data_IF_309391497605
#
_entry.id   IF_309391497605
#
_cell.length_a   1.000
_cell.length_b   1.000
_cell.length_c   1.000
_cell.angle_alpha   90.00
_cell.angle_beta   90.00
_cell.angle_gamma   90.00
#
_symmetry.space_group_name_H-M   'P 1'
#
loop_
_entity.id
_entity.type
_entity.pdbx_description
1 polymer ?
#
# COMPACT_ATOMS: atom_id res chain seq x y z
N UNK A 1 5.13 -11.70 0.60
CA UNK A 1 5.90 -11.01 1.84
C UNK A 1 4.83 -10.10 2.39
N UNK A 2 4.31 -10.37 3.13
CA UNK A 2 3.21 -9.32 4.47
C UNK A 2 3.39 -8.88 5.76
N UNK A 3 2.32 -7.68 6.19
CA UNK A 3 2.70 -7.37 7.46
C UNK A 3 1.90 -8.55 8.55
N UNK A 4 1.79 -9.34 9.24
CA UNK A 4 1.77 -9.99 10.25
C UNK A 4 0.01 -8.95 10.32
N UNK A 5 -0.94 -10.23 11.10
CA UNK A 5 -2.47 -9.56 11.68
C UNK A 5 -2.22 -8.57 12.74
N UNK A 6 -3.01 -7.39 12.21
CA UNK A 6 -2.96 -6.54 13.11
C UNK A 6 -1.98 -5.32 12.36
N UNK A 7 -1.38 -5.14 11.91
CA UNK A 7 -0.45 -4.18 11.22
C UNK A 7 -0.64 -4.22 9.61
N UNK A 8 -0.69 -2.45 9.63
CA UNK A 8 -0.83 -2.09 7.89
C UNK A 8 0.86 -2.14 7.63
N UNK A 9 0.27 -1.89 6.34
CA UNK A 9 2.08 -1.69 5.43
C UNK A 9 1.86 -0.60 5.38
N UNK A 10 3.35 -0.02 6.09
CA UNK A 10 3.71 1.59 5.58
C UNK A 10 4.75 1.71 4.78
N UNK A 11 5.21 2.76 4.17
CA UNK A 11 6.43 2.76 2.90
C UNK A 11 6.79 1.80 2.42
N UNK A 12 8.36 1.60 2.08
CA UNK A 12 8.89 0.36 1.55
C UNK A 12 8.99 -0.65 2.05
N UNK A 13 8.28 -1.22 2.74
CA UNK A 13 8.45 -2.33 3.58
C UNK A 13 8.70 -2.55 5.50
N UNK A 14 7.28 -1.64 5.89
CA UNK A 14 7.64 -1.71 7.16
C UNK A 14 5.78 -1.64 7.59
N UNK A 15 5.89 -2.38 8.77
CA UNK A 15 4.56 -2.98 8.97
C UNK A 15 3.89 -2.02 10.58
N UNK A 16 3.03 -1.49 10.46
CA UNK A 16 2.76 -0.10 11.60
C UNK A 16 1.58 -0.87 12.33
N UNK A 17 1.57 -0.42 13.54
CA UNK A 17 -0.08 -1.26 14.49
C UNK A 17 -0.19 -0.09 15.42
N UNK A 18 -1.38 0.36 15.49
CA UNK A 18 -1.57 2.00 16.24
C UNK A 18 -2.52 1.43 17.14
N UNK A 19 -2.40 2.62 18.40
CA UNK A 19 -3.67 2.23 19.57
C UNK A 19 -4.89 3.18 18.94
N UNK A 20 -4.88 3.34 17.46
CA UNK A 20 -6.08 3.78 16.95
C UNK A 20 -5.63 3.03 15.65
N UNK A 21 -6.06 1.92 15.20
CA UNK A 21 -5.88 0.93 14.06
C UNK A 21 -7.03 1.59 12.87
N UNK A 22 -6.14 2.56 12.22
CA UNK A 22 -6.60 3.44 10.99
C UNK A 22 -7.17 1.71 9.86
N UNK A 23 -8.04 1.26 10.12
CA UNK A 23 -7.66 -0.43 9.77
C UNK A 23 -8.24 -1.44 9.89
N UNK A 24 -9.11 -1.40 11.16
CA UNK A 24 -10.50 -2.45 10.51
C UNK A 24 -11.50 -2.11 9.52
N UNK A 25 -11.20 -1.53 8.58
CA UNK A 25 -11.41 -1.31 7.21
C UNK A 25 -11.03 -3.01 6.38
N UNK A 26 -12.45 -4.19 7.06
CA UNK A 26 -12.31 -5.27 6.33
C UNK A 26 -13.37 -4.56 5.30
N UNK A 27 -12.89 -4.19 4.16
CA UNK A 27 -13.33 -4.39 3.02
C UNK A 27 -13.92 -2.78 2.57
N UNK A 28 -13.25 -2.10 1.19
CA UNK A 28 -14.32 -1.37 0.70
C UNK A 28 -15.75 -1.96 0.52
N UNK A 29 -16.32 -2.15 1.28
CA UNK A 29 -17.65 -1.96 1.35
C UNK A 29 -18.69 -0.84 1.60
N UNK A 30 -19.69 -0.28 0.59
CA UNK A 30 -19.75 0.97 1.24
C UNK A 30 -21.49 0.29 2.41
N UNK A 31 -21.18 1.34 3.29
CA UNK A 31 -22.56 1.64 4.31
C UNK A 31 -23.42 0.42 4.33
N UNK A 32 -23.52 -0.67 5.51
CA UNK A 32 -24.10 -1.58 5.83
C UNK A 32 -24.25 -1.05 7.49
N UNK A 33 -25.50 -0.35 7.71
CA UNK A 33 -26.21 0.04 9.20
C UNK A 33 -26.91 -1.44 10.13
N UNK A 34 -26.75 -1.27 10.88
CA UNK A 34 -27.03 -1.94 11.94
C UNK A 34 -28.20 -3.13 11.37
N UNK A 35 -28.20 -4.51 11.97
CA UNK A 35 -29.12 -5.42 11.47
C UNK A 35 -28.00 -6.27 10.78
N UNK A 36 -26.93 -6.91 10.98
CA UNK A 36 -26.44 -8.19 10.69
C UNK A 36 -26.91 -9.63 11.67
N UNK A 37 -27.89 -10.26 10.86
CA UNK A 37 -28.62 -11.55 11.48
C UNK A 37 -26.99 -12.40 11.65
N UNK A 38 -26.88 -13.20 12.60
CA UNK A 38 -26.36 -14.05 13.11
C UNK A 38 -27.03 -15.52 12.48
N UNK A 39 -27.13 -16.06 11.72
CA UNK A 39 -27.09 -17.73 11.10
C UNK A 39 -26.45 -18.53 11.94
N UNK A 40 -26.97 -19.38 12.71
CA UNK A 40 -26.58 -20.71 13.27
C UNK A 40 -26.00 -21.97 12.35
N UNK A 41 -24.51 -22.50 12.71
CA UNK A 41 -23.59 -23.16 11.59
C UNK A 41 -24.48 -24.55 12.49
N UNK A 42 -25.34 -25.02 12.03
CA UNK A 42 -25.44 -26.27 12.15
C UNK A 42 -25.94 -26.88 10.20
N UNK A 43 -25.25 -27.36 9.29
CA UNK A 43 -25.43 -27.62 8.04
C UNK A 43 -24.23 -28.12 7.49
N UNK A 44 -23.70 -29.53 7.19
CA UNK A 44 -22.58 -29.98 6.35
C UNK A 44 -21.99 -29.15 5.19
N UNK A 45 -21.22 -28.19 5.11
CA UNK A 45 -20.63 -27.43 3.88
C UNK A 45 -20.49 -27.99 2.47
N UNK A 46 -20.33 -29.23 2.19
CA UNK A 46 -20.27 -29.80 0.98
C UNK A 46 -21.64 -30.03 0.18
N UNK A 47 -22.93 -29.90 0.57
CA UNK A 47 -24.05 -29.96 0.04
C UNK A 47 -24.22 -29.05 -1.10
N UNK A 48 -23.76 -29.11 -2.19
CA UNK A 48 -24.62 -28.29 -3.33
C UNK A 48 -25.87 -28.18 -3.94
N UNK A 49 -26.77 -27.60 -3.69
CA UNK A 49 -27.74 -27.69 -4.76
C UNK A 49 -27.17 -28.00 -5.90
N UNK A 50 -27.84 -29.02 -6.63
CA UNK A 50 -27.53 -29.49 -8.03
C UNK A 50 -28.04 -28.33 -8.99
N UNK A 51 -29.20 -27.45 -8.58
CA UNK A 51 -29.46 -26.45 -9.52
C UNK A 51 -28.64 -25.47 -9.39
N UNK A 52 -27.71 -25.14 -9.03
CA UNK A 52 -26.23 -24.10 -8.73
C UNK A 52 -24.96 -24.86 -9.48
N UNK A 53 -24.81 -25.44 -10.18
CA UNK A 53 -23.52 -26.29 -10.94
C UNK A 53 -23.57 -25.54 -11.85
N UNK A 54 -23.01 -24.16 -11.49
CA UNK A 54 -22.10 -23.61 -12.90
C UNK A 54 -21.53 -24.51 -13.48
N UNK A 55 -21.19 -25.14 -14.59
CA UNK A 55 -20.43 -26.06 -15.19
C UNK A 55 -19.26 -25.16 -15.44
N UNK A 56 -17.99 -26.11 -14.38
CA UNK A 56 -16.77 -24.98 -14.97
C UNK A 56 -15.74 -25.65 -15.92
N UNK A 57 -16.22 -25.82 -17.08
CA UNK A 57 -16.24 -26.10 -18.53
C UNK A 57 -16.09 -24.67 -18.99
N UNK A 58 -15.99 -24.22 -18.77
CA UNK A 58 -15.54 -22.77 -19.61
C UNK A 58 -13.96 -22.78 -20.27
N UNK A 59 -13.31 -23.43 -20.62
CA UNK A 59 -12.09 -23.78 -21.42
C UNK A 59 -11.09 -22.44 -21.72
N UNK A 60 -10.18 -22.50 -20.74
CA UNK A 60 -8.97 -21.70 -21.69
C UNK A 60 -8.32 -21.89 -22.15
N UNK A 61 -8.62 -21.83 -23.87
CA UNK A 61 -8.08 -21.85 -24.86
C UNK A 61 -6.79 -20.80 -25.42
N UNK A 62 -5.96 -21.07 -24.74
CA UNK A 62 -4.47 -20.47 -25.26
C UNK A 62 -4.65 -20.74 -26.84
N UNK A 63 -5.34 -20.00 -27.50
CA UNK A 63 -5.20 -20.47 -28.93
C UNK A 63 -3.55 -19.71 -29.56
N UNK A 64 -2.60 -19.94 -29.80
CA UNK A 64 -1.51 -18.94 -30.27
C UNK A 64 -1.96 -19.45 -31.94
N UNK A 65 -1.97 -18.41 -32.70
CA UNK A 65 -2.19 -18.25 -33.83
C UNK A 65 -3.37 -16.98 -33.77
N UNK A 66 -4.07 -16.63 -32.92
CA UNK A 66 -4.64 -15.50 -32.87
C UNK A 66 -4.87 -14.32 -34.45
N UNK A 67 -5.46 -14.97 -35.39
CA UNK A 67 -5.71 -13.72 -36.34
C UNK A 67 -6.10 -12.86 -36.05
N UNK A 68 -5.88 -11.29 -36.70
CA UNK A 68 -5.76 -10.15 -36.08
C UNK A 68 -7.66 -9.49 -36.18
N UNK A 69 -8.11 -9.02 -35.19
CA UNK A 69 -9.04 -8.39 -35.28
C UNK A 69 -9.90 -8.04 -36.65
N UNK A 70 -10.72 -7.74 -36.80
CA UNK A 70 -11.48 -7.31 -38.35
C UNK A 70 -11.06 -5.49 -38.02
N UNK A 71 -9.98 -5.17 -39.05
CA UNK A 71 -10.37 -3.58 -39.35
C UNK A 71 -11.59 -3.87 -40.27
N UNK A 72 -12.53 -2.88 -40.05
CA UNK A 72 -13.13 -2.46 -40.87
C UNK A 72 -12.54 -2.41 -42.40
N UNK A 73 -13.18 -2.91 -43.49
CA UNK A 73 -13.11 -2.64 -44.58
C UNK A 73 -13.22 -1.36 -45.41
N UNK A 74 -11.84 -0.49 -45.40
CA UNK A 74 -12.14 0.52 -46.32
C UNK A 74 -11.35 -0.03 -47.60
N UNK A 75 -12.09 -0.30 -48.53
CA UNK A 75 -11.25 -1.41 -50.03
C UNK A 75 -10.82 -0.39 -51.12
N UNK A 76 -10.09 -0.63 -51.45
CA UNK A 76 -9.53 0.32 -52.71
C UNK A 76 -8.96 1.19 -53.26
N UNK A 77 -7.60 0.27 -53.41
CA UNK A 77 -7.08 1.63 -55.00
C UNK A 77 -5.86 -0.19 -54.99
N UNK A 78 -5.76 -0.35 -56.20
CA UNK A 78 -5.27 -1.36 -56.85
C UNK A 78 -4.14 -0.52 -57.52
N UNK A 79 -2.65 -1.29 -57.68
CA UNK A 79 -1.35 -0.79 -58.87
C UNK A 79 -1.95 0.68 -59.61
N UNK A 80 -0.96 1.32 -59.30
CA UNK A 80 -0.36 2.05 -60.37
C UNK A 80 1.04 2.55 -59.37
N UNK A 81 2.16 2.80 -60.54
CA UNK A 81 3.25 3.18 -60.76
C UNK A 81 3.80 4.63 -60.26
N UNK A 82 4.57 4.76 -59.45
CA UNK A 82 5.59 6.35 -59.77
C UNK A 82 5.08 7.56 -58.15
N UNK A 83 5.58 8.00 -57.96
CA UNK A 83 5.96 9.48 -57.62
C UNK A 83 6.71 9.84 -56.35
N UNK A 84 7.78 10.22 -55.96
CA UNK A 84 8.57 10.44 -54.62
C UNK A 84 7.95 11.40 -53.86
N UNK A 85 6.84 11.87 -54.25
CA UNK A 85 5.77 12.20 -53.19
C UNK A 85 5.18 11.98 -52.21
N UNK A 86 5.00 9.98 -51.96
CA UNK A 86 4.37 9.46 -50.88
C UNK A 86 5.44 9.35 -49.45
N UNK A 87 6.70 8.92 -49.91
CA UNK A 87 7.22 8.50 -49.28
C UNK A 87 7.80 9.86 -47.74
N UNK A 88 6.61 11.14 -47.76
CA UNK A 88 6.91 12.33 -46.95
C UNK A 88 5.90 12.02 -46.19
N UNK A 89 4.61 11.82 -47.05
CA UNK A 89 3.11 11.37 -46.28
C UNK A 89 3.46 10.14 -45.69
N UNK A 90 4.08 8.99 -45.90
CA UNK A 90 4.14 7.94 -44.84
C UNK A 90 5.14 8.43 -43.85
N UNK A 91 6.32 8.89 -44.28
CA UNK A 91 7.31 9.68 -42.70
C UNK A 91 6.13 10.27 -41.57
N UNK A 92 5.50 11.11 -42.04
CA UNK A 92 4.63 12.03 -41.12
C UNK A 92 3.63 10.89 -40.08
N UNK A 93 2.88 10.07 -40.83
CA UNK A 93 2.06 9.27 -40.56
C UNK A 93 2.76 8.37 -39.36
N UNK A 94 4.09 7.91 -39.71
CA UNK A 94 4.98 7.17 -38.73
C UNK A 94 5.41 7.90 -37.30
N UNK A 95 5.84 9.23 -37.55
CA UNK A 95 6.34 10.19 -36.54
C UNK A 95 4.98 10.43 -36.07
N UNK A 96 4.02 10.56 -36.65
CA UNK A 96 2.48 10.26 -35.10
C UNK A 96 2.20 9.13 -34.81
N UNK A 97 2.90 7.77 -35.25
CA UNK A 97 2.85 6.78 -34.75
C UNK A 97 3.37 6.22 -33.90
N UNK A 98 5.07 6.57 -33.81
CA UNK A 98 6.10 7.05 -32.79
C UNK A 98 5.83 7.48 -31.93
N UNK A 99 5.43 8.97 -31.62
CA UNK A 99 4.56 9.90 -30.43
C UNK A 99 3.29 9.50 -29.75
N UNK A 100 2.55 8.63 -30.42
CA UNK A 100 1.26 7.48 -29.87
C UNK A 100 1.89 6.27 -28.49
N UNK A 101 3.46 6.04 -29.36
CA UNK A 101 4.11 4.52 -28.74
C UNK A 101 5.39 5.09 -27.23
N UNK A 102 5.08 6.59 -27.08
CA UNK A 102 5.37 6.86 -25.50
C UNK A 102 4.33 6.32 -24.54
N UNK A 103 5.08 5.07 -24.70
CA UNK A 103 4.93 4.00 -23.21
C UNK A 103 4.58 4.67 -22.17
N UNK A 104 3.41 4.81 -21.28
CA UNK A 104 3.17 5.13 -20.08
C UNK A 104 4.46 4.50 -19.17
N UNK A 105 5.89 5.39 -19.54
CA UNK A 105 6.45 5.88 -18.43
C UNK A 105 5.51 5.80 -17.43
N UNK A 106 4.99 4.82 -16.29
CA UNK A 106 5.09 5.33 -14.86
C UNK A 106 6.09 6.21 -14.66
N UNK A 107 4.98 6.89 -14.37
CA UNK A 107 5.69 8.72 -13.97
C UNK A 107 7.07 8.50 -12.73
N UNK A 108 7.89 9.09 -12.87
CA UNK A 108 8.12 9.10 -11.23
C UNK A 108 7.17 10.41 -10.79
N UNK A 109 6.50 8.87 -9.66
CA UNK A 109 5.75 9.05 -8.55
C UNK A 109 6.26 10.41 -7.99
N UNK A 110 6.12 11.55 -7.47
CA UNK A 110 6.91 12.17 -7.02
C UNK A 110 7.32 11.89 -5.24
N UNK A 111 8.81 11.54 -5.09
CA UNK A 111 8.85 10.99 -3.64
C UNK A 111 8.01 10.77 -2.95
N UNK A 112 8.17 9.81 -2.24
CA UNK A 112 7.22 9.05 -1.56
C UNK A 112 6.63 9.88 -0.64
N UNK A 113 5.48 10.22 -0.41
CA UNK A 113 4.87 11.62 0.31
C UNK A 113 4.76 10.81 1.89
N UNK A 114 5.85 11.44 2.62
CA UNK A 114 6.49 10.99 3.71
C UNK A 114 4.95 10.39 4.93
N UNK A 115 4.77 9.44 5.42
CA UNK A 115 3.65 8.30 5.86
C UNK A 115 3.25 9.30 7.02
N UNK A 116 2.51 10.14 6.76
CA UNK A 116 1.57 11.35 7.67
C UNK A 116 0.57 10.25 8.41
N UNK A 117 0.07 10.41 10.02
CA UNK A 117 -0.83 9.61 10.58
C UNK A 117 -1.14 10.31 11.94
N UNK A 118 -2.01 10.97 11.89
CA UNK A 118 -2.42 11.50 13.31
C UNK A 118 -3.42 10.64 14.20
N UNK A 119 -3.08 10.30 15.42
CA UNK A 119 -3.07 9.55 16.70
C UNK A 119 -4.21 10.30 17.82
N UNK A 120 -5.43 10.50 17.70
CA UNK A 120 -6.45 11.03 18.71
C UNK A 120 -6.55 9.88 20.22
N UNK A 121 -5.99 10.27 21.39
CA UNK A 121 -5.57 9.90 22.63
C UNK A 121 -6.44 10.38 23.56
N UNK A 122 -7.12 9.65 24.82
CA UNK A 122 -7.44 10.69 25.88
C UNK A 122 -6.26 10.75 26.59
N UNK A 123 -6.55 11.40 27.40
CA UNK A 123 -5.33 12.06 29.10
C UNK A 123 -5.67 10.42 29.45
N UNK A 124 -6.86 9.62 29.58
CA UNK A 124 -6.68 8.45 30.46
C UNK A 124 -5.99 7.57 29.62
N UNK A 125 -5.53 7.53 28.19
CA UNK A 125 -4.69 6.36 27.36
C UNK A 125 -3.30 6.98 27.72
N UNK A 126 -2.60 7.73 28.56
CA UNK A 126 -1.20 8.79 28.22
C UNK A 126 -0.45 7.82 29.43
N UNK A 127 -0.84 7.08 30.12
CA UNK A 127 -0.48 6.23 31.24
C UNK A 127 1.11 6.46 30.70
N UNK A 128 2.18 6.32 31.93
CA UNK A 128 3.40 5.67 32.07
C UNK A 128 3.64 4.49 31.01
N UNK A 129 3.87 3.55 30.31
CA UNK A 129 4.53 2.65 29.33
C UNK A 129 3.16 2.27 28.98
N UNK A 130 2.49 3.11 28.73
CA UNK A 130 0.78 2.98 27.54
C UNK A 130 1.99 3.34 25.92
N UNK A 131 1.39 2.03 25.58
CA UNK A 131 1.54 1.92 24.09
C UNK A 131 1.13 2.75 23.20
N UNK A 132 1.72 3.18 22.14
CA UNK A 132 0.98 4.41 21.14
C UNK A 132 1.04 3.91 19.58
N UNK A 133 1.73 2.64 19.42
CA UNK A 133 2.28 2.48 18.26
C UNK A 133 3.32 1.10 17.86
N UNK A 134 3.18 0.63 17.17
CA UNK A 134 4.78 -0.71 16.83
C UNK A 134 5.06 -0.64 15.36
N UNK A 135 6.31 -1.01 15.62
CA UNK A 135 7.27 -0.81 14.44
C UNK A 135 7.45 -2.24 14.18
N UNK A 136 7.85 -2.35 12.64
CA UNK A 136 8.26 -3.70 12.31
C UNK A 136 8.94 -3.40 11.03
N UNK A 137 10.16 -4.23 10.64
CA UNK A 137 9.92 -4.35 8.97
C UNK A 137 9.63 -5.48 8.58
N UNK A 138 8.86 -5.66 7.54
CA UNK A 138 8.27 -7.05 6.64
C UNK A 138 8.96 -7.77 6.12
N UNK A 139 10.13 -8.22 6.06
CA UNK A 139 10.83 -8.78 6.12
C UNK A 139 11.22 -8.98 7.26
N UNK A 140 12.39 -9.90 7.97
CA UNK A 140 13.11 -10.15 8.72
C UNK A 140 14.75 -9.72 8.88
N UNK A 141 14.69 -8.31 8.79
CA UNK A 141 15.64 -7.40 8.88
C UNK A 141 16.23 -6.45 10.12
N UNK A 142 17.46 -6.61 10.37
CA UNK A 142 18.28 -5.58 11.44
C UNK A 142 17.89 -4.27 11.31
N UNK A 143 16.56 -3.59 11.68
CA UNK A 143 16.14 -2.11 11.52
C UNK A 143 16.11 -1.97 13.06
N UNK A 144 17.00 -0.32 13.29
CA UNK A 144 16.58 0.30 14.46
C UNK A 144 15.42 1.54 14.32
N UNK A 145 14.79 2.10 15.36
CA UNK A 145 13.39 2.92 15.18
C UNK A 145 13.93 3.92 15.92
N UNK A 146 14.25 5.02 15.75
CA UNK A 146 14.40 6.42 17.07
C UNK A 146 13.45 7.42 16.64
N UNK A 147 13.24 8.34 17.56
CA UNK A 147 13.07 9.61 17.63
C UNK A 147 13.42 10.50 17.31
N UNK A 148 13.68 10.96 16.00
CA UNK A 148 14.28 12.01 15.24
C UNK A 148 14.17 13.05 15.85
N UNK A 149 12.56 14.06 16.16
CA UNK A 149 12.36 15.23 16.47
C UNK A 149 10.51 15.45 17.08
N UNK A 150 10.41 16.27 17.71
CA UNK A 150 9.24 16.47 18.65
C UNK A 150 9.44 15.78 19.70
N UNK A 151 10.42 15.09 20.92
CA UNK A 151 10.38 14.66 21.89
C UNK A 151 11.39 15.61 22.69
N UNK A 152 11.64 16.61 22.38
CA UNK A 152 12.54 17.75 23.44
C UNK A 152 12.30 17.46 25.26
N UNK A 153 11.17 17.23 25.28
CA UNK A 153 10.53 17.21 26.88
C UNK A 153 10.61 15.76 26.82
N UNK A 154 11.13 15.05 26.09
CA UNK A 154 11.24 13.63 26.55
C UNK A 154 9.55 12.88 26.97
N UNK A 155 8.97 13.04 26.34
CA UNK A 155 7.16 12.48 26.83
C UNK A 155 7.14 11.20 26.36
N UNK A 156 8.06 10.72 25.78
CA UNK A 156 8.07 9.96 24.58
C UNK A 156 8.94 9.06 24.52
N UNK A 157 8.93 7.70 24.57
CA UNK A 157 10.38 6.75 24.01
C UNK A 157 9.73 5.41 23.00
N UNK A 158 11.31 5.14 22.35
CA UNK A 158 11.43 3.88 21.73
C UNK A 158 11.31 2.68 22.56
N UNK A 159 10.93 1.84 22.89
CA UNK A 159 10.81 0.51 23.05
C UNK A 159 11.36 -0.78 22.28
N UNK A 160 12.75 -1.40 22.23
CA UNK A 160 12.66 -2.85 21.34
C UNK A 160 12.52 -4.01 22.04
N UNK A 161 11.26 -4.27 22.13
CA UNK A 161 10.87 -6.03 22.55
C UNK A 161 10.62 -6.65 21.72
N UNK A 162 11.28 -8.25 21.83
CA UNK A 162 10.42 -9.30 20.58
C UNK A 162 10.36 -9.18 19.62
N UNK A 163 11.76 -8.09 18.98
CA UNK A 163 11.64 -8.25 17.52
C UNK A 163 10.73 -6.73 16.81
N UNK A 164 9.71 -6.46 18.42
CA UNK A 164 8.93 -5.04 17.26
C UNK A 164 10.02 -4.18 18.09
N UNK A 165 9.42 -2.74 17.29
CA UNK A 165 10.21 -1.36 18.08
C UNK A 165 8.64 -1.01 18.66
N UNK A 166 8.76 -0.68 19.71
CA UNK A 166 7.21 0.06 20.60
C UNK A 166 7.36 1.74 20.73
N UNK A 167 6.52 2.47 20.36
CA UNK A 167 6.15 4.03 20.96
C UNK A 167 5.70 4.09 22.21
N UNK A 168 6.02 4.28 23.41
CA UNK A 168 5.35 4.79 24.71
C UNK A 168 5.60 5.95 25.36
N UNK A 169 4.73 6.07 25.90
CA UNK A 169 4.40 7.37 26.92
C UNK A 169 5.20 6.87 27.83
N UNK A 170 6.41 8.23 28.16
CA UNK A 170 7.11 8.22 29.16
C UNK A 170 6.58 8.61 30.56
N UNK A 171 5.36 9.25 30.47
CA UNK A 171 5.00 10.21 31.71
C UNK A 171 3.61 10.27 31.07
N UNK A 172 2.52 10.04 32.10
CA UNK A 172 1.13 10.28 31.78
C UNK A 172 1.19 12.42 31.92
N UNK A 173 0.22 12.40 30.26
CA UNK A 173 -0.08 13.74 30.09
C UNK A 173 -0.93 14.34 31.19
N UNK A 174 -0.53 15.37 31.56
CA UNK A 174 -1.16 16.65 32.65
C UNK A 174 -2.47 17.49 31.72
N UNK A 175 -1.95 17.67 31.14
CA UNK A 175 -3.24 18.76 29.94
C UNK A 175 -3.13 17.98 28.43
N UNK A 176 -4.15 18.29 27.99
CA UNK A 176 -4.38 18.57 26.35
C UNK A 176 -3.33 18.85 25.70
N UNK A 177 -2.95 18.55 24.35
CA UNK A 177 -2.16 18.81 23.59
C UNK A 177 -1.93 18.25 22.37
N UNK A 178 -0.68 18.37 21.09
CA UNK A 178 -0.57 18.25 19.70
C UNK A 178 0.62 17.81 19.81
N UNK A 179 1.27 16.87 19.56
CA UNK A 179 2.47 16.44 20.16
C UNK A 179 2.84 15.53 18.13
N UNK A 180 3.56 16.58 17.84
CA UNK A 180 4.20 15.97 16.65
C UNK A 180 5.38 15.42 16.59
N UNK A 181 5.47 14.13 16.08
CA UNK A 181 6.67 13.52 16.22
C UNK A 181 7.09 13.30 14.92
N UNK A 182 8.75 13.19 14.88
CA UNK A 182 9.33 12.18 13.28
C UNK A 182 9.82 10.87 14.12
N UNK A 183 9.72 9.81 13.58
CA UNK A 183 10.07 9.04 13.67
C UNK A 183 10.99 8.23 12.86
N UNK A 184 12.09 7.49 12.61
CA UNK A 184 13.03 7.35 11.67
C UNK A 184 13.39 6.09 11.89
N UNK A 185 13.51 5.24 11.04
CA UNK A 185 14.01 3.73 10.37
C UNK A 185 15.05 3.29 9.55
N UNK A 186 16.00 2.78 10.18
CA UNK A 186 17.61 2.97 9.44
C UNK A 186 18.08 1.33 10.00
N UNK A 187 19.03 0.59 8.72
CA UNK A 187 20.11 -0.58 9.26
C UNK A 187 20.93 -0.33 9.46
N UNK A 188 20.67 -1.56 10.84
CA UNK A 188 21.79 -1.39 11.89
C UNK A 188 23.36 -1.82 10.44
N UNK A 189 23.11 -2.84 9.80
CA UNK A 189 24.26 -3.25 9.42
C UNK A 189 24.44 -2.76 8.11
N UNK A 190 24.60 -1.82 7.72
CA UNK A 190 24.79 -0.92 6.03
C UNK A 190 25.88 -1.56 5.02
N UNK A 191 26.52 -2.47 6.12
CA UNK A 191 28.15 -2.50 4.98
C UNK A 191 28.00 -3.70 4.15
N UNK A 192 27.13 -4.38 3.75
CA UNK A 192 27.27 -6.01 2.89
C UNK A 192 25.91 -6.60 2.40
N UNK A 193 24.96 -5.93 1.58
CA UNK A 193 24.12 -6.27 1.37
C UNK A 193 23.69 -5.66 0.08
N UNK A 194 23.50 -5.08 -1.13
CA UNK A 194 22.91 -4.11 -2.12
C UNK A 194 21.42 -4.20 -2.22
N UNK A 195 20.59 -5.21 -0.78
CA UNK A 195 19.44 -5.86 -0.98
C UNK A 195 19.07 -4.14 -0.78
N UNK A 196 18.36 -3.54 -2.10
CA UNK A 196 17.41 -2.66 -2.15
C UNK A 196 16.12 -2.31 -1.64
N UNK A 197 15.52 -3.70 -1.21
CA UNK A 197 14.05 -3.87 -1.31
C UNK A 197 13.46 -3.46 0.09
N UNK A 198 14.08 -2.77 0.60
CA UNK A 198 13.36 -1.84 2.53
C UNK A 198 14.07 -0.73 1.93
N UNK A 199 13.25 0.94 2.15
CA UNK A 199 14.12 1.75 2.18
C UNK A 199 14.39 2.67 3.42
N UNK A 200 14.88 3.41 3.94
CA UNK A 200 14.65 4.05 4.79
C UNK A 200 13.29 4.58 5.31
N UNK A 201 13.17 4.11 6.55
CA UNK A 201 11.63 4.63 6.79
C UNK A 201 11.68 6.39 7.93
N UNK A 202 10.81 6.94 6.92
CA UNK A 202 10.68 8.40 7.98
C UNK A 202 8.97 8.94 8.52
N UNK A 203 8.63 8.52 9.33
CA UNK A 203 7.33 8.06 9.70
C UNK A 203 6.81 9.58 10.75
N UNK A 204 5.91 10.62 10.16
CA UNK A 204 5.59 11.94 11.20
C UNK A 204 4.09 11.32 11.31
N UNK A 205 3.94 11.27 12.65
CA UNK A 205 3.10 10.82 13.60
C UNK A 205 2.56 12.29 14.62
N UNK A 206 1.56 12.61 14.29
CA UNK A 206 1.18 13.51 15.09
C UNK A 206 -0.52 13.11 16.07
N UNK A 207 0.27 12.88 17.59
CA UNK A 207 -0.40 12.67 18.56
C UNK A 207 -1.06 14.16 19.04
N UNK A 208 -2.83 13.70 19.18
CA UNK A 208 -3.60 14.68 19.99
C UNK A 208 -4.39 14.25 20.81
N UNK A 209 -3.77 14.72 22.00
CA UNK A 209 -4.66 14.42 23.19
C UNK A 209 -5.65 15.46 23.91
N UNK A 210 -6.71 14.85 23.86
CA UNK A 210 -7.99 15.42 24.45
C UNK A 210 -8.24 14.79 26.21
N UNK A 211 -9.17 15.78 26.30
CA UNK A 211 -9.66 15.23 27.61
C UNK A 211 -10.66 14.38 27.99
#
# INVERSE_FOLDING_TARGET
CGCPSGYERIGQGHCLSTINPSGLSYGSAPNLGSNIPTYPIDQDPYAVPHDRLISTEGCFSCKVNGRHRRMIAESKFFNSTDSMYDAKKLRELWRRRMTRHRRHHHGDKPRMEEPHRVLKVSLAQTKHRTRILKLQPAIKNDFEYSITKGNENGQFEMVHKHGVWALHFRRRLKHAGTFPLEITGSRINSAASNDIWEAPLALRVTIVASS
#
